data_IF_593701428020
#
_entry.id   IF_593701428020
#
_cell.length_a   1.000
_cell.length_b   1.000
_cell.length_c   1.000
_cell.angle_alpha   90.00
_cell.angle_beta   90.00
_cell.angle_gamma   90.00
#
_symmetry.space_group_name_H-M   'P 1'
#
loop_
_entity.id
_entity.type
_entity.pdbx_description
1 polymer ?
#
# COMPACT_ATOMS: atom_id res chain seq x y z
N UNK A 1 -19.19 24.70 -16.51
CA UNK A 1 -18.77 23.21 -16.41
C UNK A 1 -18.89 22.83 -18.16
N UNK A 2 -17.55 22.79 -18.75
CA UNK A 2 -17.12 22.23 -19.74
C UNK A 2 -17.66 20.78 -19.85
N UNK A 3 -18.19 20.58 -20.96
CA UNK A 3 -18.44 19.21 -21.78
C UNK A 3 -17.41 18.67 -22.11
N UNK A 4 -17.37 17.47 -21.61
CA UNK A 4 -16.10 16.51 -22.34
C UNK A 4 -16.60 16.14 -23.49
N UNK A 5 -15.28 16.38 -25.07
CA UNK A 5 -16.41 15.80 -25.61
C UNK A 5 -16.43 14.57 -26.04
N UNK A 6 -17.95 14.10 -26.25
CA UNK A 6 -18.43 12.75 -26.80
C UNK A 6 -17.16 11.79 -27.32
N UNK A 7 -16.22 11.19 -26.92
CA UNK A 7 -15.57 9.89 -28.14
C UNK A 7 -16.44 9.60 -29.06
N UNK A 8 -16.16 9.55 -30.04
CA UNK A 8 -16.75 9.11 -31.59
C UNK A 8 -17.58 7.74 -31.67
N UNK A 9 -17.68 7.60 -31.04
CA UNK A 9 -18.57 6.46 -30.56
C UNK A 9 -20.34 6.55 -29.80
N UNK A 10 -20.25 7.29 -29.47
CA UNK A 10 -21.83 7.60 -28.82
C UNK A 10 -22.09 7.03 -27.37
N UNK A 11 -20.61 7.37 -26.91
CA UNK A 11 -20.31 6.77 -25.55
C UNK A 11 -20.17 7.87 -24.57
N UNK A 12 -20.97 8.12 -23.72
CA UNK A 12 -20.85 8.95 -22.74
C UNK A 12 -20.06 8.29 -21.58
N UNK A 13 -19.04 8.96 -20.49
CA UNK A 13 -18.93 8.65 -19.07
C UNK A 13 -19.57 9.06 -17.98
N UNK A 14 -19.89 8.19 -16.97
CA UNK A 14 -20.90 8.71 -15.86
C UNK A 14 -20.89 9.85 -15.31
N UNK A 15 -21.70 10.66 -14.90
CA UNK A 15 -21.04 11.88 -13.74
C UNK A 15 -20.25 11.99 -12.74
N UNK A 16 -19.73 12.91 -12.30
CA UNK A 16 -18.91 12.74 -11.14
C UNK A 16 -19.72 12.73 -10.36
N UNK A 17 -19.24 12.36 -8.98
CA UNK A 17 -19.52 12.18 -7.77
C UNK A 17 -20.13 14.10 -7.42
N UNK A 18 -20.82 14.69 -6.61
CA UNK A 18 -20.92 15.62 -6.13
C UNK A 18 -22.13 15.41 -4.93
N UNK A 19 -21.71 16.73 -4.01
CA UNK A 19 -22.53 16.42 -2.92
C UNK A 19 -22.06 15.84 -1.47
N UNK A 20 -22.63 15.13 -0.94
CA UNK A 20 -22.31 14.11 0.40
C UNK A 20 -21.25 13.55 -0.10
N UNK A 21 -21.39 12.12 -0.97
CA UNK A 21 -20.75 11.55 -1.20
C UNK A 21 -19.47 11.42 -2.02
N UNK A 22 -19.28 12.83 -2.50
CA UNK A 22 -18.02 13.79 -2.96
C UNK A 22 -16.92 14.16 -1.91
N UNK A 23 -18.02 14.72 -0.94
CA UNK A 23 -17.14 15.27 0.95
C UNK A 23 -16.68 13.99 1.16
N UNK A 24 -17.83 12.84 1.51
CA UNK A 24 -17.10 11.32 1.93
C UNK A 24 -15.93 10.23 1.18
N UNK A 25 -15.46 11.51 0.24
CA UNK A 25 -14.44 10.20 -0.16
C UNK A 25 -13.59 11.61 -0.49
N UNK A 26 -13.52 12.45 -1.02
CA UNK A 26 -12.29 13.75 -1.11
C UNK A 26 -11.58 13.87 -0.19
N UNK A 27 -12.79 14.36 1.41
CA UNK A 27 -12.16 14.46 2.69
C UNK A 27 -11.04 13.44 3.41
N UNK A 28 -11.24 12.10 3.24
CA UNK A 28 -10.30 10.79 3.71
C UNK A 28 -8.92 10.71 2.65
N UNK A 29 -9.63 10.80 1.35
CA UNK A 29 -8.33 10.65 0.20
C UNK A 29 -7.08 12.00 0.64
N UNK A 30 -7.61 13.32 0.96
CA UNK A 30 -7.03 14.34 1.46
C UNK A 30 -6.25 13.87 2.53
N UNK A 31 -7.06 13.39 3.58
CA UNK A 31 -6.33 13.39 4.75
C UNK A 31 -5.19 12.70 4.48
N UNK A 32 -4.96 11.51 3.88
CA UNK A 32 -4.09 10.46 4.00
C UNK A 32 -3.04 10.75 3.37
N UNK A 33 -3.41 11.52 2.10
CA UNK A 33 -2.13 12.36 1.19
C UNK A 33 -1.40 13.78 2.24
N UNK A 34 -1.89 14.41 2.74
CA UNK A 34 -1.57 15.22 3.96
C UNK A 34 -0.79 14.80 5.10
N UNK A 35 -1.29 13.81 5.69
CA UNK A 35 -0.36 13.04 6.55
C UNK A 35 0.17 12.10 5.87
N UNK A 36 0.07 11.51 5.43
CA UNK A 36 1.33 10.33 4.65
C UNK A 36 2.35 11.09 4.14
N UNK A 37 2.20 12.35 3.49
CA UNK A 37 3.08 12.98 3.02
C UNK A 37 4.18 14.00 3.68
N UNK A 38 3.33 14.18 4.50
CA UNK A 38 3.97 15.40 6.03
C UNK A 38 4.68 14.25 7.02
N UNK A 39 4.13 13.21 7.71
CA UNK A 39 4.45 12.08 8.36
C UNK A 39 5.72 11.55 7.86
N UNK A 40 5.59 10.65 6.75
CA UNK A 40 6.80 10.10 6.37
C UNK A 40 7.91 11.02 5.82
N UNK A 41 7.92 11.85 5.28
CA UNK A 41 8.93 12.97 4.77
C UNK A 41 9.37 13.56 6.08
N UNK A 42 8.74 13.66 7.38
CA UNK A 42 9.30 14.70 8.79
C UNK A 42 10.07 13.71 9.13
N UNK A 43 9.59 12.39 9.06
CA UNK A 43 10.64 11.25 9.68
C UNK A 43 11.65 10.68 9.03
N UNK A 44 11.81 10.89 7.28
CA UNK A 44 13.26 11.15 6.82
C UNK A 44 13.87 12.29 7.42
N UNK A 45 13.35 13.64 7.37
CA UNK A 45 13.99 14.53 7.78
C UNK A 45 14.84 14.61 8.96
N UNK A 46 14.05 13.63 10.38
CA UNK A 46 14.90 13.81 11.25
C UNK A 46 15.58 12.88 11.39
N UNK A 47 15.25 11.73 10.59
CA UNK A 47 16.24 10.23 10.49
C UNK A 47 18.00 11.33 9.88
N UNK A 48 17.51 11.74 8.77
CA UNK A 48 18.80 12.34 7.97
C UNK A 48 19.42 13.69 9.32
N UNK A 49 18.63 14.48 9.80
CA UNK A 49 19.32 15.56 10.52
C UNK A 49 20.03 14.63 11.66
N UNK A 50 19.65 13.48 12.58
CA UNK A 50 20.13 12.82 13.30
C UNK A 50 21.55 12.08 12.97
N UNK A 51 21.01 11.44 11.79
CA UNK A 51 22.70 10.99 11.49
C UNK A 51 23.81 11.81 10.79
N UNK A 52 23.38 13.51 10.99
CA UNK A 52 24.05 14.10 10.24
C UNK A 52 24.98 14.78 11.23
N UNK A 53 24.01 14.90 12.38
CA UNK A 53 24.49 15.37 13.42
C UNK A 53 25.37 14.99 15.19
N UNK A 54 24.88 13.85 14.84
CA UNK A 54 25.35 12.45 15.99
C UNK A 54 26.36 11.62 15.57
N UNK A 55 27.41 11.86 14.56
CA UNK A 55 28.29 10.16 14.09
C UNK A 55 28.45 9.68 15.06
N UNK A 56 28.71 9.95 16.64
CA UNK A 56 29.15 8.73 17.27
C UNK A 56 27.94 8.21 18.18
N UNK A 57 26.60 8.62 17.98
CA UNK A 57 25.55 8.21 18.90
C UNK A 57 24.40 7.28 18.06
N UNK A 58 24.92 7.21 16.16
CA UNK A 58 24.57 5.96 15.23
C UNK A 58 24.98 5.03 15.86
N UNK A 59 25.95 4.29 16.80
CA UNK A 59 25.84 3.25 17.20
C UNK A 59 24.79 2.61 18.04
N UNK A 60 24.12 3.59 18.96
CA UNK A 60 23.31 3.41 19.70
C UNK A 60 21.63 2.84 19.11
N UNK A 61 21.18 3.18 18.21
CA UNK A 61 20.53 3.24 17.18
C UNK A 61 20.12 1.76 16.41
N UNK A 62 21.43 1.03 15.84
CA UNK A 62 21.84 -0.32 15.07
C UNK A 62 21.56 0.18 13.88
N UNK A 63 20.88 -1.07 13.23
CA UNK A 63 20.50 -1.08 11.91
C UNK A 63 18.42 -0.48 11.78
N UNK A 64 18.25 0.35 12.81
CA UNK A 64 17.01 0.13 12.56
C UNK A 64 16.61 1.56 11.53
N UNK A 65 17.03 2.51 11.59
CA UNK A 65 17.44 3.65 10.43
C UNK A 65 17.04 3.12 8.99
N UNK A 66 17.94 2.05 9.12
CA UNK A 66 17.33 1.26 7.50
C UNK A 66 15.87 1.12 7.34
N UNK A 67 15.26 0.35 8.37
CA UNK A 67 13.92 -0.40 8.45
C UNK A 67 12.89 0.95 8.02
N UNK A 68 13.31 2.20 9.37
CA UNK A 68 12.55 3.53 8.90
C UNK A 68 12.55 3.74 8.13
N UNK A 69 13.67 4.11 7.47
CA UNK A 69 13.98 4.85 5.96
C UNK A 69 13.13 3.67 4.99
N UNK A 70 13.28 2.20 5.19
CA UNK A 70 13.19 2.07 3.79
C UNK A 70 10.76 2.05 4.29
N UNK A 71 10.38 1.82 5.34
CA UNK A 71 9.06 2.12 5.88
C UNK A 71 8.49 3.20 5.38
N UNK A 72 9.19 4.58 5.39
CA UNK A 72 8.65 5.90 4.64
C UNK A 72 9.15 5.99 3.24
N UNK A 73 9.85 5.35 2.83
CA UNK A 73 9.84 5.11 0.85
C UNK A 73 9.08 4.13 0.21
N UNK A 74 8.43 3.23 0.97
CA UNK A 74 7.20 2.44 0.64
C UNK A 74 5.89 3.50 0.94
N UNK A 75 6.00 3.66 2.11
CA UNK A 75 4.48 4.83 2.71
C UNK A 75 4.36 6.19 1.28
N UNK A 76 5.28 6.32 0.83
CA UNK A 76 5.32 7.81 0.22
C UNK A 76 5.03 7.52 -0.93
N UNK A 77 5.72 6.46 -1.44
CA UNK A 77 5.58 5.57 -2.69
C UNK A 77 3.86 5.22 -3.41
N UNK A 78 2.90 4.47 -2.09
CA UNK A 78 1.58 4.85 -2.09
C UNK A 78 0.97 5.72 -1.85
N UNK A 79 1.43 6.73 -0.58
CA UNK A 79 1.09 8.15 -0.95
C UNK A 79 1.06 8.98 -2.40
N UNK A 80 2.14 8.82 -2.94
CA UNK A 80 1.53 9.09 -4.21
C UNK A 80 0.58 8.81 -4.89
N UNK A 81 0.42 7.58 -5.00
CA UNK A 81 -1.01 6.74 -6.11
C UNK A 81 -2.24 7.42 -5.06
N UNK A 82 -2.05 7.98 -4.11
CA UNK A 82 -3.59 8.64 -3.26
C UNK A 82 -4.49 9.13 -4.13
N UNK A 83 -3.70 10.36 -5.17
CA UNK A 83 -4.75 11.13 -6.00
C UNK A 83 -5.11 10.89 -6.98
N UNK A 84 -4.69 9.09 -7.94
CA UNK A 84 -4.86 8.84 -8.47
C UNK A 84 -6.10 8.09 -7.98
N UNK A 85 -5.88 7.43 -7.27
CA UNK A 85 -7.10 6.62 -6.54
C UNK A 85 -8.60 7.54 -6.52
N UNK A 86 -8.01 8.92 -5.84
CA UNK A 86 -9.61 10.18 -5.66
C UNK A 86 -10.10 9.83 -6.94
N UNK A 87 -9.11 10.78 -7.59
CA UNK A 87 -9.19 11.13 -9.01
C UNK A 87 -10.35 9.70 -9.91
N UNK A 88 -9.82 8.78 -9.73
CA UNK A 88 -10.90 7.60 -10.21
C UNK A 88 -12.25 7.55 -9.56
N UNK A 89 -12.20 7.62 -8.41
CA UNK A 89 -13.44 7.65 -7.60
C UNK A 89 -14.46 8.61 -7.67
N UNK A 90 -13.77 10.26 -7.31
CA UNK A 90 -14.44 11.60 -8.16
C UNK A 90 -15.35 11.39 -9.11
N UNK A 91 -14.08 10.91 -10.37
CA UNK A 91 -14.68 11.10 -12.06
C UNK A 91 -15.69 10.00 -12.18
N UNK A 92 -15.73 9.16 -10.75
CA UNK A 92 -16.42 7.86 -11.07
C UNK A 92 -16.13 7.01 -12.49
N UNK A 93 -14.81 7.06 -12.82
CA UNK A 93 -14.07 6.43 -14.07
C UNK A 93 -12.90 6.32 -13.91
N UNK A 94 -12.39 5.18 -14.60
CA UNK A 94 -11.41 5.20 -14.84
C UNK A 94 -10.42 5.35 -16.20
N UNK A 95 -9.44 6.51 -16.17
CA UNK A 95 -8.87 7.29 -17.12
C UNK A 95 -7.97 7.04 -17.58
N UNK A 96 -6.93 6.40 -16.63
CA UNK A 96 -5.82 6.16 -16.58
C UNK A 96 -5.05 5.05 -17.38
N UNK A 97 -5.54 4.42 -18.39
CA UNK A 97 -5.66 3.01 -19.20
C UNK A 97 -5.13 1.88 -18.45
N UNK A 98 -4.69 1.05 -19.17
CA UNK A 98 -4.77 -0.32 -18.91
C UNK A 98 -2.76 -0.38 -18.18
N UNK A 99 -1.98 0.54 -18.45
CA UNK A 99 -1.06 0.68 -17.69
C UNK A 99 -0.83 1.25 -16.52
N UNK A 100 -1.62 2.04 -16.12
CA UNK A 100 -2.27 2.85 -14.71
C UNK A 100 -2.76 1.94 -14.02
N UNK A 101 -3.94 1.01 -14.44
CA UNK A 101 -4.49 0.11 -13.81
C UNK A 101 -3.37 -1.21 -13.43
N UNK A 102 -2.62 -1.30 -14.49
CA UNK A 102 -1.45 -2.49 -13.40
C UNK A 102 -0.57 -1.66 -12.81
N UNK A 103 0.21 -0.43 -12.92
CA UNK A 103 0.77 0.35 -12.24
C UNK A 103 0.15 0.66 -10.47
N UNK A 104 -1.54 0.55 -10.37
CA UNK A 104 -1.85 1.12 -9.37
C UNK A 104 -2.20 -0.39 -8.32
N UNK A 105 -2.16 -1.20 -9.02
CA UNK A 105 -2.63 -2.67 -8.09
C UNK A 105 -1.06 -2.87 -7.91
N UNK A 106 -0.20 -2.80 -8.81
CA UNK A 106 1.25 -3.04 -7.96
C UNK A 106 2.02 -2.13 -7.13
N UNK A 107 1.74 -0.63 -6.91
CA UNK A 107 1.92 0.10 -5.91
C UNK A 107 1.29 -0.23 -4.63
N UNK A 108 -0.19 -0.50 -4.57
CA UNK A 108 -1.07 -0.78 -3.47
C UNK A 108 -0.52 -2.05 -2.98
N UNK A 109 -0.01 -2.82 -3.62
CA UNK A 109 -0.49 -4.83 -3.01
C UNK A 109 1.14 -4.69 -2.70
N UNK A 110 2.32 -3.98 -4.02
CA UNK A 110 3.37 -3.79 -3.01
C UNK A 110 3.42 -2.80 -2.02
N UNK A 111 3.21 -1.63 -1.56
CA UNK A 111 3.16 -1.38 -0.39
C UNK A 111 2.28 -1.84 0.85
N UNK A 112 1.21 -2.63 1.02
CA UNK A 112 0.75 -3.64 1.87
C UNK A 112 1.64 -4.75 2.23
N UNK A 113 2.62 -5.06 1.00
CA UNK A 113 3.50 -6.02 1.74
C UNK A 113 4.89 -5.88 1.99
N UNK A 114 5.37 -4.97 1.68
CA UNK A 114 6.66 -4.07 1.79
C UNK A 114 6.52 -3.69 3.13
N UNK A 115 5.71 -2.72 3.57
CA UNK A 115 5.69 -2.23 5.18
C UNK A 115 5.86 -3.76 5.61
N UNK A 116 4.67 -4.08 5.86
CA UNK A 116 4.63 -5.43 6.83
C UNK A 116 5.89 -6.43 7.17
N UNK A 117 5.84 -6.38 5.95
CA UNK A 117 7.82 -7.55 6.52
C UNK A 117 8.56 -6.59 7.19
N UNK A 118 9.23 -5.32 6.84
CA UNK A 118 9.62 -4.45 7.44
C UNK A 118 9.28 -4.34 8.46
N UNK A 119 8.29 -3.84 9.16
CA UNK A 119 7.60 -4.03 10.09
C UNK A 119 7.81 -5.40 10.82
N UNK A 120 8.04 -6.36 10.31
CA UNK A 120 7.97 -7.68 10.87
C UNK A 120 9.74 -7.87 11.10
N UNK A 121 10.48 -7.65 10.56
CA UNK A 121 11.81 -7.84 10.36
C UNK A 121 12.70 -7.02 11.63
N UNK A 122 11.58 -5.18 11.40
CA UNK A 122 12.14 -4.35 13.23
C UNK A 122 11.33 -5.02 14.15
N UNK A 123 10.37 -5.15 13.93
CA UNK A 123 10.53 -6.09 15.77
C UNK A 123 11.09 -7.60 16.10
N UNK A 124 11.07 -8.29 14.98
CA UNK A 124 12.53 -8.85 15.15
C UNK A 124 13.28 -8.81 15.32
N UNK A 125 14.69 -8.06 14.85
CA UNK A 125 15.40 -7.43 15.64
C UNK A 125 15.48 -6.80 16.82
N UNK A 126 14.25 -6.22 17.03
CA UNK A 126 14.59 -5.80 18.35
C UNK A 126 14.51 -6.70 19.56
N UNK A 127 13.29 -7.48 19.01
CA UNK A 127 13.43 -8.42 20.27
C UNK A 127 14.61 -9.50 20.67
N UNK A 128 15.51 -9.65 18.72
CA UNK A 128 17.01 -10.19 19.68
C UNK A 128 17.78 -9.06 20.34
N UNK A 129 17.58 -8.06 20.09
CA UNK A 129 18.73 -7.54 20.75
C UNK A 129 18.07 -6.69 22.40
N UNK A 130 16.33 -6.80 22.40
CA UNK A 130 16.76 -7.03 24.35
C UNK A 130 16.28 -8.20 24.87
N UNK A 131 15.68 -9.33 24.02
CA UNK A 131 15.80 -10.66 25.01
C UNK A 131 16.39 -11.67 24.76
N UNK A 132 17.42 -11.75 23.78
CA UNK A 132 18.98 -12.52 23.96
C UNK A 132 20.29 -11.58 23.94
N UNK A 133 20.55 -10.92 24.81
CA UNK A 133 21.88 -10.14 24.18
C UNK A 133 23.18 -11.34 24.17
N UNK A 134 22.83 -12.14 24.83
CA UNK A 134 23.94 -13.44 24.89
C UNK A 134 24.38 -14.32 23.48
N UNK A 135 23.33 -14.20 22.55
CA UNK A 135 23.42 -15.12 20.96
C UNK A 135 24.46 -14.25 20.49
N UNK A 136 25.40 -14.62 19.89
CA UNK A 136 26.38 -14.13 18.99
C UNK A 136 24.96 -13.43 17.75
N UNK A 137 25.64 -12.21 18.06
CA UNK A 137 24.47 -11.22 16.30
C UNK A 137 24.45 -12.07 15.26
N UNK A 138 25.14 -12.81 14.42
CA UNK A 138 25.08 -12.67 13.20
C UNK A 138 24.60 -14.19 12.78
N UNK A 139 24.66 -14.93 13.77
CA UNK A 139 24.11 -16.43 13.31
C UNK A 139 22.31 -16.24 13.04
N UNK A 140 21.42 -15.41 14.18
CA UNK A 140 20.13 -15.05 14.24
C UNK A 140 19.68 -14.17 12.85
N UNK A 141 20.54 -12.65 12.15
CA UNK A 141 20.20 -11.76 11.58
C UNK A 141 20.09 -12.43 10.23
N UNK A 142 21.16 -13.61 10.23
CA UNK A 142 21.14 -14.18 8.28
C UNK A 142 19.51 -15.21 8.81
N UNK A 143 19.51 -15.91 9.90
CA UNK A 143 18.27 -16.63 9.48
C UNK A 143 16.61 -15.58 9.52
N UNK A 144 16.69 -14.37 10.01
CA UNK A 144 15.74 -13.35 9.87
C UNK A 144 15.96 -12.48 8.65
N UNK A 145 17.02 -12.62 8.14
CA UNK A 145 17.14 -11.88 6.68
C UNK A 145 16.49 -13.08 5.59
N UNK A 146 16.78 -13.99 6.04
CA UNK A 146 16.59 -15.27 5.09
C UNK A 146 14.98 -15.57 5.12
N UNK A 147 14.63 -15.68 6.40
CA UNK A 147 13.11 -16.15 6.60
C UNK A 147 12.27 -14.60 6.17
N UNK A 148 12.93 -13.89 5.98
CA UNK A 148 12.11 -12.38 5.59
C UNK A 148 12.02 -12.24 4.31
N UNK A 149 13.70 -12.34 3.93
CA UNK A 149 13.97 -12.67 2.04
C UNK A 149 12.90 -13.76 1.75
N UNK A 150 12.59 -14.66 2.08
CA UNK A 150 11.77 -15.43 1.79
C UNK A 150 10.19 -14.88 1.73
N UNK A 151 10.16 -14.83 2.45
CA UNK A 151 8.60 -14.19 2.95
C UNK A 151 8.13 -12.93 1.87
N UNK A 152 9.65 -12.32 1.93
CA UNK A 152 9.18 -11.34 0.54
C UNK A 152 9.13 -11.45 -1.09
N UNK A 153 10.20 -12.44 -0.63
CA UNK A 153 10.33 -13.00 -2.54
C UNK A 153 8.89 -13.69 -2.62
N UNK A 154 8.48 -14.62 -1.86
CA UNK A 154 6.94 -15.24 -2.07
C UNK A 154 5.91 -14.32 -1.87
N UNK A 155 6.17 -13.24 -1.59
CA UNK A 155 5.17 -12.56 -1.24
C UNK A 155 4.56 -11.49 -2.95
N UNK A 156 5.75 -11.26 -3.63
CA UNK A 156 6.39 -10.65 -4.97
C UNK A 156 5.57 -11.67 -6.14
N UNK A 157 6.23 -12.85 -5.55
CA UNK A 157 5.80 -13.88 -6.53
C UNK A 157 4.18 -14.04 -6.48
N UNK A 158 3.38 -13.88 -5.34
CA UNK A 158 2.14 -13.99 -5.12
C UNK A 158 1.46 -12.78 -5.95
N UNK A 159 2.46 -11.10 -5.97
CA UNK A 159 1.43 -9.90 -6.44
C UNK A 159 1.48 -10.06 -7.76
N UNK A 160 2.75 -10.99 -8.59
CA UNK A 160 2.80 -10.87 -9.93
C UNK A 160 1.72 -11.06 -11.03
N UNK A 161 1.04 -12.18 -10.99
CA UNK A 161 -0.15 -12.64 -10.99
C UNK A 161 -1.51 -11.69 -11.18
N UNK A 162 -1.43 -11.16 -9.86
CA UNK A 162 -2.74 -10.01 -9.84
C UNK A 162 -2.38 -8.53 -10.66
N UNK A 163 -0.91 -8.53 -10.70
CA UNK A 163 -0.51 -7.08 -11.37
C UNK A 163 -0.79 -7.61 -13.06
N UNK A 164 -0.28 -8.33 -13.40
CA UNK A 164 -0.32 -8.64 -15.07
C UNK A 164 -2.01 -9.59 -15.35
N UNK A 165 -2.74 -9.73 -14.35
CA UNK A 165 -4.26 -10.11 -14.75
C UNK A 165 -4.92 -8.82 -14.59
N UNK A 166 -4.43 -7.27 -14.14
CA UNK A 166 -4.95 -6.50 -13.87
C UNK A 166 -5.39 -5.76 -14.72
N UNK A 167 -6.70 -5.45 -15.60
CA UNK A 167 -6.97 -4.88 -17.03
C UNK A 167 -8.20 -3.90 -16.53
N UNK A 168 -8.74 -3.40 -17.57
CA UNK A 168 -9.81 -1.90 -17.79
C UNK A 168 -10.95 -2.86 -18.49
N UNK A 169 -12.09 -2.75 -17.62
CA UNK A 169 -13.36 -3.70 -18.45
C UNK A 169 -14.12 -1.82 -18.74
N UNK A 170 -14.88 -2.15 -19.63
CA UNK A 170 -15.60 -1.43 -19.71
C UNK A 170 -17.42 -2.20 -19.17
N UNK A 171 -18.13 -1.31 -18.75
CA UNK A 171 -19.79 -1.56 -18.21
C UNK A 171 -20.67 -0.25 -18.89
N UNK A 172 -21.31 -1.42 -19.71
CA UNK A 172 -22.22 -0.98 -20.27
C UNK A 172 -23.81 -0.82 -19.73
N UNK A 173 -25.02 0.03 -20.00
CA UNK A 173 -25.94 -0.38 -19.36
C UNK A 173 -26.30 0.32 -18.35
N UNK A 174 -25.28 0.83 -17.71
CA UNK A 174 -25.55 1.93 -16.51
C UNK A 174 -26.71 2.62 -16.27
N UNK A 175 -27.47 3.67 -17.69
CA UNK A 175 -28.19 4.63 -17.99
C UNK A 175 -27.99 5.12 -19.33
N UNK A 176 -28.87 6.11 -19.55
CA UNK A 176 -29.03 7.09 -20.76
C UNK A 176 -28.44 8.53 -20.57
N UNK A 177 -28.18 9.04 -21.44
CA UNK A 177 -27.41 10.55 -21.54
C UNK A 177 -28.10 11.13 -22.41
N UNK A 178 -29.17 12.25 -21.77
CA UNK A 178 -29.94 12.48 -23.25
C UNK A 178 -29.17 14.09 -23.00
N UNK A 179 -28.81 14.06 -24.29
CA UNK A 179 -28.37 15.51 -25.02
C UNK A 179 -29.42 16.76 -24.86
N UNK A 180 -29.24 17.93 -24.89
CA UNK A 180 -30.18 19.22 -25.44
C UNK A 180 -31.04 18.45 -26.85
N UNK A 181 -29.98 18.37 -27.77
CA UNK A 181 -30.89 18.07 -28.74
C UNK A 181 -31.42 16.50 -28.92
N UNK A 182 -32.07 16.52 -27.76
CA UNK A 182 -32.66 15.03 -27.41
C UNK A 182 -32.31 13.57 -27.87
N UNK A 183 -30.84 13.70 -28.55
CA UNK A 183 -30.28 12.61 -28.93
C UNK A 183 -29.48 11.87 -27.57
N UNK A 184 -29.69 10.03 -27.71
CA UNK A 184 -29.44 9.22 -26.88
C UNK A 184 -28.13 8.93 -26.74
N UNK A 185 -27.97 8.77 -25.55
CA UNK A 185 -26.13 7.82 -25.39
C UNK A 185 -25.94 7.51 -24.37
N UNK A 186 -25.29 6.02 -24.79
CA UNK A 186 -25.20 4.92 -23.76
C UNK A 186 -23.61 5.65 -22.44
N UNK A 187 -24.38 5.23 -21.44
CA UNK A 187 -23.82 5.38 -20.34
C UNK A 187 -22.08 4.22 -20.35
N UNK A 188 -21.49 4.57 -20.60
CA UNK A 188 -20.25 3.90 -20.84
C UNK A 188 -19.10 4.20 -19.61
N UNK A 189 -18.92 3.16 -18.41
CA UNK A 189 -17.72 3.02 -17.40
C UNK A 189 -16.51 2.18 -17.40
N UNK A 190 -15.88 2.88 -17.47
CA UNK A 190 -13.94 2.37 -17.55
C UNK A 190 -13.84 2.03 -15.68
N UNK A 191 -13.76 0.32 -15.67
CA UNK A 191 -12.87 0.10 -14.10
C UNK A 191 -12.10 -0.73 -14.10
N UNK A 192 -10.54 -0.30 -13.47
CA UNK A 192 -9.73 -0.94 -13.35
C UNK A 192 -10.00 -2.10 -12.47
N UNK A 193 -10.04 -3.33 -12.75
CA UNK A 193 -10.20 -4.68 -11.99
C UNK A 193 -9.17 -5.76 -12.15
N UNK A 194 -8.53 -6.43 -11.44
CA UNK A 194 -7.54 -7.22 -11.03
C UNK A 194 -7.45 -8.35 -12.01
N UNK A 195 -8.81 -8.33 -13.24
CA UNK A 195 -8.66 -9.24 -13.94
C UNK A 195 -8.89 -11.25 -13.77
N UNK A 196 -8.39 -11.23 -12.72
CA UNK A 196 -8.29 -12.55 -12.45
C UNK A 196 -9.56 -13.49 -12.87
N UNK A 197 -9.28 -15.03 -12.95
CA UNK A 197 -10.49 -16.11 -12.55
C UNK A 197 -10.80 -16.18 -11.17
N UNK A 198 -11.88 -16.39 -11.41
CA UNK A 198 -12.86 -16.85 -9.88
C UNK A 198 -11.95 -17.59 -8.88
N UNK A 199 -11.65 -19.09 -9.54
CA UNK A 199 -10.73 -20.28 -8.74
C UNK A 199 -9.67 -19.33 -8.21
N UNK A 200 -8.72 -18.76 -9.21
CA UNK A 200 -7.51 -18.60 -8.95
C UNK A 200 -7.33 -16.98 -7.91
N UNK A 201 -8.30 -16.03 -7.98
CA UNK A 201 -8.73 -14.50 -7.34
C UNK A 201 -8.96 -15.30 -5.84
N UNK A 202 -9.52 -16.05 -5.39
CA UNK A 202 -10.04 -16.74 -4.32
C UNK A 202 -8.64 -17.20 -3.76
N UNK A 203 -7.58 -18.20 -4.27
CA UNK A 203 -6.71 -18.38 -3.59
C UNK A 203 -5.24 -17.36 -3.44
N UNK A 204 -5.61 -16.50 -4.72
CA UNK A 204 -4.33 -15.95 -4.40
C UNK A 204 -4.94 -14.57 -3.32
N UNK A 205 -5.96 -14.06 -3.07
CA UNK A 205 -6.48 -13.80 -1.99
C UNK A 205 -6.74 -14.46 -1.03
N UNK A 206 -6.91 -15.33 -0.36
CA UNK A 206 -6.65 -16.21 0.64
C UNK A 206 -4.81 -15.97 0.95
N UNK A 207 -4.46 -16.72 -0.04
CA UNK A 207 -2.58 -16.55 0.37
C UNK A 207 -1.97 -14.99 0.36
N UNK A 208 -2.50 -14.07 0.05
CA UNK A 208 -2.16 -12.87 0.49
C UNK A 208 -2.84 -12.31 2.23
N UNK A 209 -3.58 -12.77 2.46
CA UNK A 209 -4.33 -12.87 3.56
C UNK A 209 -3.55 -13.06 4.40
N UNK A 210 -3.45 -14.64 4.19
CA UNK A 210 -2.46 -15.51 5.55
C UNK A 210 -0.84 -14.94 5.45
N UNK A 211 -0.41 -14.66 4.59
CA UNK A 211 1.04 -14.00 4.07
C UNK A 211 1.11 -12.56 4.40
N UNK A 212 0.54 -12.11 4.51
CA UNK A 212 0.48 -10.32 4.14
C UNK A 212 -0.31 -9.77 5.86
N UNK A 213 -1.26 -10.81 6.15
CA UNK A 213 -1.83 -9.97 7.22
C UNK A 213 -1.69 -11.18 8.65
N UNK A 214 -2.02 -12.29 8.56
CA UNK A 214 -2.20 -13.00 9.79
C UNK A 214 -0.92 -13.60 10.17
N UNK A 215 0.31 -13.89 9.42
CA UNK A 215 1.20 -14.25 9.44
C UNK A 215 2.07 -12.95 10.30
N UNK A 216 2.10 -11.86 9.70
CA UNK A 216 2.90 -10.99 10.08
C UNK A 216 2.52 -10.40 11.21
N UNK A 217 1.13 -10.42 11.43
CA UNK A 217 0.19 -9.58 12.72
C UNK A 217 0.49 -10.76 13.44
N UNK A 218 0.27 -12.00 13.90
CA UNK A 218 0.87 -13.40 14.70
C UNK A 218 2.21 -12.90 14.99
N UNK A 219 3.20 -12.38 14.37
CA UNK A 219 4.47 -12.50 14.34
C UNK A 219 4.81 -10.91 15.32
N UNK A 220 4.31 -10.01 14.84
CA UNK A 220 4.47 -9.00 15.89
C UNK A 220 3.94 -9.03 17.05
N UNK A 221 2.85 -9.52 16.98
CA UNK A 221 2.46 -9.72 18.29
C UNK A 221 3.09 -10.53 19.45
N UNK A 222 3.28 -12.07 18.91
CA UNK A 222 4.46 -12.42 19.66
C UNK A 222 5.98 -11.86 20.28
N UNK A 223 6.38 -11.09 19.22
CA UNK A 223 7.71 -10.37 19.07
C UNK A 223 7.49 -9.59 20.46
N UNK A 224 6.21 -8.51 20.13
CA UNK A 224 6.05 -7.14 20.81
C UNK A 224 5.68 -7.29 22.59
N UNK A 225 4.58 -8.85 22.69
CA UNK A 225 4.30 -9.51 23.50
C UNK A 225 5.82 -9.94 24.48
N UNK A 226 6.81 -10.64 23.74
CA UNK A 226 7.68 -10.81 24.70
C UNK A 226 8.79 -9.80 25.09
N UNK A 227 9.16 -8.67 23.93
CA UNK A 227 9.75 -7.54 24.64
C UNK A 227 9.20 -6.75 25.63
N UNK A 228 7.93 -6.91 26.17
CA UNK A 228 7.03 -5.78 26.96
C UNK A 228 7.55 -6.63 28.13
N UNK A 229 7.16 -7.84 28.39
CA UNK A 229 7.45 -8.95 29.62
C UNK A 229 9.09 -8.91 30.06
N UNK A 230 10.06 -8.94 28.86
CA UNK A 230 11.70 -9.03 29.12
C UNK A 230 11.68 -7.30 30.35
N UNK A 231 11.10 -6.29 29.50
CA UNK A 231 11.36 -4.69 29.99
C UNK A 231 11.20 -4.87 31.41
N UNK A 232 9.53 -5.49 31.74
CA UNK A 232 9.12 -5.52 33.33
C UNK A 232 9.57 -6.23 33.74
N UNK A 233 10.92 -7.24 33.40
CA UNK A 233 11.21 -8.24 34.06
C UNK A 233 12.67 -7.20 34.60
N UNK A 234 13.21 -6.82 33.86
CA UNK A 234 14.27 -5.45 34.16
C UNK A 234 14.18 -4.60 35.06
N UNK A 235 12.79 -4.02 35.13
CA UNK A 235 12.54 -3.06 36.34
C UNK A 235 12.24 -3.79 37.43
N UNK A 236 11.72 -4.45 37.70
CA UNK A 236 11.58 -5.41 39.47
C UNK A 236 13.64 -5.64 39.60
#
# INVERSE_FOLDING_TARGET
MQMLPATVTGEYPPPPLVGRPFAQTAVPYSLLFVIGTLGNTAVLAYVFFITRSLKSSVMALGNTFIYIVALCAVDLLVTVSIPFSLSNTILNNWVFGEFGCKLHWAVELSNKMCSTFILTALAFDRYMAICHPENKRVHQMRQTICITVFLAILSIALIIPVVFSATVRSFTGLGRYISQNEETYDVVKYMCVDGMRRDLKLLVIGFLVVFAFVLPGSLLTFFYTKIILRLRRQQR
#
